data_IF_225972975895
#
_entry.id   IF_225972975895
#
_cell.length_a   1.000
_cell.length_b   1.000
_cell.length_c   1.000
_cell.angle_alpha   90.00
_cell.angle_beta   90.00
_cell.angle_gamma   90.00
#
_symmetry.space_group_name_H-M   'P 1'
#
loop_
_entity.id
_entity.type
_entity.pdbx_description
1 polymer ?
#
# COMPACT_ATOMS: atom_id res chain seq x y z
N UNK A 1 -14.87 -0.97 60.08
CA UNK A 1 -14.43 -1.19 58.45
C UNK A 1 -13.46 -0.12 58.35
N UNK A 2 -12.02 -0.41 58.21
CA UNK A 2 -11.01 0.80 58.06
C UNK A 2 -11.32 1.33 56.19
N UNK A 3 -10.81 2.72 56.40
CA UNK A 3 -11.03 3.26 55.12
C UNK A 3 -10.16 2.50 53.86
N UNK A 4 -9.15 1.82 54.29
CA UNK A 4 -8.65 0.96 53.08
C UNK A 4 -9.20 0.12 52.74
N UNK A 5 -10.54 -0.53 53.26
CA UNK A 5 -11.38 -1.64 52.68
C UNK A 5 -12.47 -1.11 52.15
N UNK A 6 -12.74 -0.34 52.15
CA UNK A 6 -13.73 0.33 51.86
C UNK A 6 -13.59 0.75 50.36
N UNK A 7 -12.62 1.32 50.38
CA UNK A 7 -11.66 2.40 48.97
C UNK A 7 -11.65 0.71 48.30
N UNK A 8 -10.78 -0.09 47.92
CA UNK A 8 -10.95 -1.34 47.85
C UNK A 8 -12.06 -2.16 46.95
N UNK A 9 -13.39 -2.38 48.09
CA UNK A 9 -14.21 -3.49 47.22
C UNK A 9 -14.88 -2.10 46.50
N UNK A 10 -14.89 -0.75 46.81
CA UNK A 10 -15.70 0.30 45.80
C UNK A 10 -14.74 -0.06 44.31
N UNK A 11 -13.30 0.18 44.23
CA UNK A 11 -12.69 -0.70 43.23
C UNK A 11 -12.97 -1.98 42.46
N UNK A 12 -12.91 -2.55 43.51
CA UNK A 12 -14.01 -4.06 42.94
C UNK A 12 -14.83 -4.22 41.89
N UNK A 13 -15.95 -3.04 43.14
CA UNK A 13 -17.33 -2.77 42.39
C UNK A 13 -17.15 -2.09 41.04
N UNK A 14 -16.43 -1.47 41.10
CA UNK A 14 -16.54 -0.34 39.85
C UNK A 14 -15.94 -1.21 38.53
N UNK A 15 -14.69 -1.87 39.00
CA UNK A 15 -14.16 -2.81 37.89
C UNK A 15 -15.24 -3.92 37.63
N UNK A 16 -15.74 -4.21 37.78
CA UNK A 16 -16.80 -5.27 37.89
C UNK A 16 -18.21 -4.55 36.92
N UNK A 17 -18.43 -3.14 36.75
CA UNK A 17 -19.40 -2.98 36.16
C UNK A 17 -19.08 -2.24 35.07
N UNK A 18 -17.61 -1.53 34.58
CA UNK A 18 -16.93 -1.17 33.30
C UNK A 18 -16.77 -2.68 32.93
N UNK A 19 -16.73 -3.56 33.36
CA UNK A 19 -16.02 -4.99 32.77
C UNK A 19 -17.72 -5.52 32.17
N UNK A 20 -18.87 -5.44 33.11
CA UNK A 20 -19.91 -5.64 32.05
C UNK A 20 -20.39 -5.02 31.41
N UNK A 21 -20.24 -3.14 31.21
CA UNK A 21 -20.67 -2.21 30.11
C UNK A 21 -19.32 -2.75 28.95
N UNK A 22 -18.54 -3.48 28.99
CA UNK A 22 -17.58 -3.33 27.42
C UNK A 22 -17.68 -4.55 27.03
N UNK A 23 -18.32 -5.58 27.85
CA UNK A 23 -19.30 -6.85 27.50
C UNK A 23 -20.30 -7.07 27.09
N UNK A 24 -20.96 -8.27 26.62
CA UNK A 24 -22.19 -8.66 25.96
C UNK A 24 -22.75 -7.37 25.43
N UNK A 25 -24.13 -7.39 25.85
CA UNK A 25 -25.47 -6.39 25.26
C UNK A 25 -25.09 -5.01 25.44
N UNK A 26 -24.51 -4.86 26.67
CA UNK A 26 -24.25 -3.18 27.57
C UNK A 26 -23.15 -2.43 26.23
N UNK A 27 -22.71 -2.91 25.76
CA UNK A 27 -21.19 -2.89 24.28
C UNK A 27 -22.20 -1.75 23.38
N UNK A 28 -22.83 -2.18 23.31
CA UNK A 28 -23.68 -1.83 21.64
C UNK A 28 -24.27 -0.22 22.60
N UNK A 29 -25.02 -0.20 23.72
CA UNK A 29 -25.26 0.68 24.29
C UNK A 29 -24.44 1.74 24.36
N UNK A 30 -23.31 1.49 25.01
CA UNK A 30 -21.78 1.93 25.66
C UNK A 30 -21.46 3.00 24.10
N UNK A 31 -21.09 1.87 22.99
CA UNK A 31 -20.53 1.90 21.79
C UNK A 31 -21.24 3.16 21.00
N UNK A 32 -22.93 3.09 20.85
CA UNK A 32 -23.97 4.26 20.36
C UNK A 32 -23.43 5.18 20.87
N UNK A 33 -23.30 5.36 22.20
CA UNK A 33 -24.05 6.53 22.54
C UNK A 33 -22.24 7.66 23.04
N UNK A 34 -21.23 6.59 22.99
CA UNK A 34 -19.82 7.53 22.99
C UNK A 34 -19.34 8.13 21.64
N UNK A 35 -20.24 7.19 20.31
CA UNK A 35 -20.19 7.75 18.59
C UNK A 35 -21.24 9.32 18.80
N UNK A 36 -22.01 8.97 19.16
CA UNK A 36 -23.20 9.85 18.99
C UNK A 36 -22.91 10.78 19.85
N UNK A 37 -21.97 10.82 20.96
CA UNK A 37 -21.32 12.25 21.88
C UNK A 37 -20.38 12.63 20.67
N UNK A 38 -19.24 11.93 20.53
CA UNK A 38 -18.01 12.53 19.79
C UNK A 38 -18.50 13.37 18.56
N UNK A 39 -19.24 12.47 17.92
CA UNK A 39 -19.90 13.25 16.77
C UNK A 39 -20.67 14.19 16.82
N UNK A 40 -21.37 14.63 17.93
CA UNK A 40 -21.92 15.83 18.68
C UNK A 40 -20.92 16.53 18.51
N UNK A 41 -20.07 16.46 19.52
CA UNK A 41 -18.92 17.12 19.86
C UNK A 41 -17.98 17.77 18.62
N UNK A 42 -17.83 16.58 17.76
CA UNK A 42 -16.99 16.97 16.18
C UNK A 42 -17.98 18.34 15.65
N UNK A 43 -18.81 18.24 15.42
CA UNK A 43 -19.71 19.04 14.86
C UNK A 43 -19.58 20.24 15.37
N UNK A 44 -19.18 20.77 16.81
CA UNK A 44 -18.65 21.98 17.18
C UNK A 44 -17.32 22.79 16.95
N UNK A 45 -16.54 21.58 15.96
CA UNK A 45 -14.92 21.95 16.09
C UNK A 45 -14.49 21.47 14.71
N UNK A 46 -13.94 22.68 14.42
CA UNK A 46 -13.00 22.65 13.25
C UNK A 46 -11.83 22.31 12.78
N UNK A 47 -11.21 21.58 11.96
CA UNK A 47 -10.07 20.79 11.88
C UNK A 47 -9.11 22.29 11.81
N UNK A 48 -8.92 23.03 11.54
CA UNK A 48 -7.85 24.29 12.06
C UNK A 48 -7.70 24.95 13.44
N UNK A 49 -9.06 24.48 14.15
CA UNK A 49 -8.78 24.57 15.47
C UNK A 49 -8.28 23.63 16.56
N UNK A 50 -8.14 22.40 16.08
CA UNK A 50 -7.81 21.02 16.61
C UNK A 50 -6.31 20.34 16.00
N UNK A 51 -6.39 21.14 14.88
CA UNK A 51 -4.69 20.52 14.61
C UNK A 51 -4.03 21.44 14.01
N UNK A 52 -2.65 21.98 14.40
CA UNK A 52 -2.28 22.72 13.60
C UNK A 52 -1.55 22.23 12.20
N UNK A 53 -1.77 23.31 11.01
CA UNK A 53 -1.33 22.50 9.45
C UNK A 53 0.58 22.58 10.04
N UNK A 54 1.25 22.82 10.31
CA UNK A 54 2.47 22.88 10.90
C UNK A 54 3.26 21.49 11.19
N UNK A 55 2.41 20.91 12.22
CA UNK A 55 2.33 19.95 12.95
C UNK A 55 2.29 18.75 11.86
N UNK A 56 1.39 18.68 11.03
CA UNK A 56 0.87 17.94 10.32
C UNK A 56 1.73 17.38 9.18
N UNK A 57 2.61 18.79 8.63
CA UNK A 57 3.68 18.90 7.82
C UNK A 57 4.99 18.33 8.35
N UNK A 58 5.36 18.29 9.33
CA UNK A 58 6.37 17.67 10.35
C UNK A 58 6.24 16.32 10.25
N UNK A 59 5.00 16.06 10.71
CA UNK A 59 4.61 14.19 10.65
C UNK A 59 4.74 13.97 9.77
N UNK A 60 3.97 14.39 8.60
CA UNK A 60 4.34 14.04 7.37
C UNK A 60 5.65 13.82 6.72
N UNK A 61 6.16 14.62 6.62
CA UNK A 61 8.06 14.72 6.22
C UNK A 61 8.90 13.78 7.10
N UNK A 62 8.39 13.42 8.61
CA UNK A 62 8.86 12.80 9.39
C UNK A 62 8.56 11.16 8.67
N UNK A 63 8.03 10.84 8.55
CA UNK A 63 7.19 9.23 8.15
C UNK A 63 7.83 8.86 6.74
N UNK A 64 7.44 10.04 5.60
CA UNK A 64 7.66 9.75 4.54
C UNK A 64 9.63 9.63 4.64
N UNK A 65 10.34 10.55 4.82
CA UNK A 65 10.99 10.45 5.22
C UNK A 65 12.14 9.08 6.38
N UNK A 66 11.54 8.35 7.40
CA UNK A 66 11.88 7.20 8.13
C UNK A 66 11.18 6.50 8.01
N UNK A 67 10.36 6.55 6.81
CA UNK A 67 9.92 4.74 6.60
C UNK A 67 10.65 4.10 5.93
N UNK A 68 11.14 3.15 6.44
CA UNK A 68 12.11 2.12 6.09
C UNK A 68 11.26 0.54 6.36
N UNK A 69 10.62 0.34 5.37
CA UNK A 69 10.22 -1.11 5.41
C UNK A 69 10.40 -2.27 5.75
N UNK A 70 10.21 -2.27 6.97
CA UNK A 70 10.95 -3.58 7.17
C UNK A 70 11.12 -4.95 6.99
N UNK A 71 12.09 -5.34 7.14
CA UNK A 71 12.89 -6.64 6.34
C UNK A 71 11.95 -7.83 6.25
N UNK A 72 10.60 -7.93 6.85
CA UNK A 72 9.73 -9.14 6.43
C UNK A 72 8.61 -8.76 5.68
N UNK A 73 8.42 -6.69 5.17
CA UNK A 73 7.38 -6.95 4.14
C UNK A 73 7.74 -7.36 2.77
N UNK A 74 9.25 -7.33 2.28
CA UNK A 74 9.46 -7.78 1.23
C UNK A 74 8.94 -9.50 0.84
N UNK A 75 9.17 -10.37 2.69
CA UNK A 75 9.32 -11.84 2.36
C UNK A 75 7.19 -12.07 2.45
N UNK A 76 6.99 -11.30 3.16
CA UNK A 76 5.59 -11.65 2.51
C UNK A 76 5.35 -11.34 1.53
N UNK A 77 5.17 -9.76 0.92
CA UNK A 77 4.94 -9.83 -0.42
C UNK A 77 5.09 -10.88 -1.72
N UNK A 78 6.34 -11.44 -1.65
CA UNK A 78 6.88 -12.48 -2.33
C UNK A 78 6.19 -14.13 -1.96
N UNK A 79 5.63 -14.09 -0.52
CA UNK A 79 4.90 -15.12 -0.20
C UNK A 79 3.25 -15.08 -0.71
N UNK A 80 3.14 -13.78 -0.50
CA UNK A 80 1.40 -13.16 -1.22
C UNK A 80 1.61 -13.52 -2.83
N UNK A 81 2.64 -12.86 -3.32
CA UNK A 81 2.54 -13.29 -4.90
C UNK A 81 2.65 -14.13 -5.45
N UNK A 82 3.07 -15.49 -4.73
CA UNK A 82 3.39 -16.64 -5.30
C UNK A 82 1.96 -17.41 -5.20
N UNK A 83 1.33 -16.85 -3.70
CA UNK A 83 -0.08 -17.72 -3.45
C UNK A 83 -1.48 -16.89 -4.11
N UNK A 84 -1.23 -15.84 -4.59
CA UNK A 84 -2.05 -15.09 -5.29
C UNK A 84 -2.03 -15.20 -6.92
N UNK A 85 -0.85 -15.77 -7.19
CA UNK A 85 -0.62 -16.84 -8.59
C UNK A 85 -1.24 -17.95 -9.10
N UNK A 86 -1.03 -18.80 -7.27
CA UNK A 86 -1.68 -19.81 -7.33
C UNK A 86 -3.26 -19.94 -6.89
N UNK A 87 -3.51 -18.74 -7.31
CA UNK A 87 -5.18 -18.78 -6.52
C UNK A 87 -6.13 -19.24 -7.57
N UNK A 88 -6.98 -19.95 -7.74
CA UNK A 88 -7.80 -20.50 -8.42
C UNK A 88 -9.13 -19.56 -8.91
N UNK A 89 -8.66 -18.27 -8.39
CA UNK A 89 -9.77 -17.16 -9.26
C UNK A 89 -8.97 -16.54 -10.43
N UNK A 90 -8.04 -17.21 -10.52
CA UNK A 90 -6.46 -16.63 -11.48
C UNK A 90 -7.56 -17.38 -12.85
N UNK A 91 -8.15 -18.42 -12.98
CA UNK A 91 -8.53 -18.71 -14.16
C UNK A 91 -9.60 -17.63 -14.82
N UNK A 92 -10.67 -16.65 -13.93
CA UNK A 92 -11.49 -16.16 -14.88
C UNK A 92 -10.43 -15.25 -15.61
N UNK A 93 -11.41 -15.08 -17.18
CA UNK A 93 -10.80 -14.19 -17.92
C UNK A 93 -10.35 -12.56 -17.59
N UNK A 94 -10.22 -12.21 -17.97
CA UNK A 94 -9.68 -10.90 -17.64
C UNK A 94 -10.31 -9.50 -17.76
N UNK A 95 -11.00 -9.78 -19.14
CA UNK A 95 -12.54 -9.12 -19.43
C UNK A 95 -13.71 -9.07 -18.12
N UNK A 96 -13.95 -10.50 -17.37
CA UNK A 96 -14.72 -10.32 -16.47
C UNK A 96 -14.52 -9.92 -15.38
N UNK A 97 -12.82 -9.42 -15.43
CA UNK A 97 -12.10 -8.50 -13.58
C UNK A 97 -12.08 -7.25 -14.12
N UNK A 98 -11.88 -6.74 -15.50
CA UNK A 98 -11.67 -5.44 -16.00
C UNK A 98 -12.80 -5.06 -17.21
N UNK A 99 -13.82 -4.35 -17.21
CA UNK A 99 -15.05 -3.73 -18.24
C UNK A 99 -14.07 -3.31 -19.45
N UNK A 100 -14.70 -3.73 -20.62
CA UNK A 100 -14.10 -2.82 -21.49
C UNK A 100 -14.29 -1.63 -21.41
N UNK A 101 -15.49 -0.73 -20.94
CA UNK A 101 -15.53 0.60 -21.12
C UNK A 101 -14.98 0.96 -20.29
N UNK A 102 -14.20 0.57 -18.86
CA UNK A 102 -13.30 1.28 -18.22
C UNK A 102 -12.20 1.90 -19.14
N UNK A 103 -11.16 1.04 -19.66
CA UNK A 103 -10.30 1.06 -20.52
C UNK A 103 -10.33 1.43 -21.59
N UNK A 104 -11.73 1.43 -22.35
CA UNK A 104 -11.91 2.85 -23.61
C UNK A 104 -11.61 4.08 -23.06
N UNK A 105 -12.55 4.37 -21.65
CA UNK A 105 -11.97 5.53 -21.29
C UNK A 105 -10.67 6.08 -20.37
N UNK A 106 -10.06 5.04 -19.97
CA UNK A 106 -8.54 5.49 -20.04
C UNK A 106 -7.66 5.69 -21.14
N UNK A 107 -7.95 4.58 -22.61
CA UNK A 107 -7.44 4.86 -23.46
C UNK A 107 -7.40 6.25 -24.40
N UNK A 108 -8.52 6.46 -23.94
CA UNK A 108 -9.33 8.20 -24.61
C UNK A 108 -8.57 8.64 -23.71
N UNK A 109 -8.38 8.62 -22.31
CA UNK A 109 -7.91 9.58 -21.36
C UNK A 109 -6.24 10.06 -22.24
N UNK A 110 -5.37 8.86 -22.41
CA UNK A 110 -4.08 8.77 -22.40
C UNK A 110 -4.00 9.18 -24.13
N UNK A 111 -4.93 8.93 -25.07
CA UNK A 111 -4.56 9.51 -26.07
C UNK A 111 -5.00 11.35 -26.49
N UNK A 112 -6.01 11.54 -25.82
CA UNK A 112 -6.06 13.12 -25.22
C UNK A 112 -4.71 13.71 -25.02
N UNK A 113 -4.50 13.12 -24.13
CA UNK A 113 -2.99 13.84 -23.65
C UNK A 113 -1.89 13.83 -24.58
N UNK A 114 -2.18 14.92 -25.65
CA UNK A 114 -1.35 15.43 -26.77
C UNK A 114 -0.16 15.76 -26.39
N UNK A 115 -0.03 16.33 -25.41
CA UNK A 115 1.27 16.58 -25.04
C UNK A 115 2.57 15.98 -24.33
N UNK A 116 1.85 15.13 -23.70
CA UNK A 116 2.57 13.99 -23.11
C UNK A 116 2.79 13.30 -23.78
N UNK A 117 2.75 12.85 -24.98
CA UNK A 117 2.46 11.84 -25.92
C UNK A 117 3.68 12.49 -27.19
N UNK A 118 3.61 13.59 -27.55
CA UNK A 118 4.76 14.36 -28.05
C UNK A 118 5.64 14.66 -27.32
N UNK A 119 6.15 14.95 -26.09
CA UNK A 119 6.89 15.37 -24.87
C UNK A 119 7.87 13.44 -24.95
N UNK A 120 7.17 12.56 -24.50
CA UNK A 120 8.23 11.15 -24.57
C UNK A 120 8.41 10.61 -25.29
N UNK A 121 7.70 10.53 -26.95
CA UNK A 121 7.91 10.34 -28.21
C UNK A 121 9.58 10.88 -28.40
N UNK A 122 9.48 12.29 -28.25
CA UNK A 122 10.42 13.14 -28.63
C UNK A 122 11.66 13.03 -27.83
N UNK A 123 11.42 12.84 -25.74
CA UNK A 123 12.03 12.32 -25.54
C UNK A 123 12.96 11.22 -25.77
N UNK A 124 12.41 10.32 -25.92
CA UNK A 124 12.75 8.74 -26.67
C UNK A 124 13.49 8.85 -27.56
N UNK A 125 13.29 9.60 -28.75
CA UNK A 125 13.61 9.79 -29.82
C UNK A 125 15.33 11.01 -30.03
N UNK A 126 15.17 11.91 -28.55
CA UNK A 126 16.38 12.74 -28.87
C UNK A 126 17.69 11.85 -27.54
N UNK A 127 16.87 11.18 -27.04
CA UNK A 127 18.08 10.30 -25.80
C UNK A 127 18.68 8.83 -26.33
N UNK A 128 20.03 9.64 -26.43
CA UNK A 128 20.83 8.47 -27.23
C UNK A 128 20.94 7.45 -26.18
N UNK A 129 20.88 7.67 -24.98
CA UNK A 129 20.83 6.83 -23.90
C UNK A 129 19.67 5.69 -23.25
N UNK A 130 18.56 6.63 -24.32
CA UNK A 130 17.18 4.93 -24.13
C UNK A 130 17.18 4.10 -25.13
N UNK A 131 18.02 4.75 -26.67
CA UNK A 131 18.54 3.71 -27.18
C UNK A 131 19.16 2.61 -27.01
N UNK A 132 20.36 3.31 -26.39
CA UNK A 132 21.50 2.06 -25.75
C UNK A 132 21.08 1.02 -24.60
N UNK A 133 19.63 1.68 -23.65
CA UNK A 133 19.23 1.36 -22.59
C UNK A 133 18.22 -0.04 -23.24
N UNK A 134 17.39 0.83 -24.48
CA UNK A 134 16.35 -0.68 -24.77
C UNK A 134 16.98 -1.35 -25.82
N UNK A 135 18.45 -1.00 -26.12
CA UNK A 135 19.33 -1.65 -26.92
C UNK A 135 20.06 -3.15 -26.03
N UNK A 136 19.89 -2.58 -24.89
CA UNK A 136 21.00 -2.81 -23.51
C UNK A 136 19.64 -4.41 -22.76
N UNK A 137 18.48 -4.24 -23.02
CA UNK A 137 17.41 -5.10 -22.51
C UNK A 137 16.98 -5.73 -23.68
N UNK A 138 16.93 -5.29 -24.75
CA UNK A 138 17.01 -6.25 -25.76
C UNK A 138 18.05 -7.34 -25.58
N UNK A 139 19.54 -7.01 -25.91
CA UNK A 139 20.72 -7.81 -25.79
C UNK A 139 21.06 -8.01 -24.03
N UNK A 140 20.41 -7.81 -23.26
CA UNK A 140 20.50 -8.13 -22.15
C UNK A 140 20.54 -10.03 -21.90
N UNK A 141 21.42 -10.68 -22.38
CA UNK A 141 21.69 -11.78 -21.83
C UNK A 141 22.65 -11.73 -20.45
N UNK A 142 21.83 -13.28 -19.90
CA UNK A 142 22.24 -13.51 -19.17
C UNK A 142 23.66 -12.66 -18.02
N UNK A 143 24.76 -11.96 -18.45
CA UNK A 143 25.76 -11.09 -18.10
C UNK A 143 25.68 -10.13 -17.11
N UNK A 144 24.19 -9.26 -17.44
CA UNK A 144 23.57 -8.38 -16.98
C UNK A 144 23.29 -8.47 -15.32
N UNK A 145 22.60 -9.13 -15.40
CA UNK A 145 21.52 -9.66 -14.13
C UNK A 145 23.34 -9.90 -12.76
N UNK A 146 24.49 -10.64 -12.89
CA UNK A 146 25.47 -10.53 -12.71
C UNK A 146 26.39 -9.57 -12.03
N UNK A 147 25.89 -8.68 -12.97
CA UNK A 147 26.72 -7.34 -12.59
C UNK A 147 25.72 -6.35 -11.82
N UNK A 148 24.82 -6.51 -12.21
CA UNK A 148 23.48 -6.00 -11.07
C UNK A 148 23.74 -6.00 -9.51
N UNK A 149 24.00 -7.47 -9.40
CA UNK A 149 24.40 -8.32 -8.50
C UNK A 149 25.65 -8.04 -7.59
N UNK A 150 26.64 -7.26 -8.54
CA UNK A 150 27.51 -7.26 -7.48
C UNK A 150 27.95 -5.68 -7.64
N UNK A 151 27.09 -4.78 -8.61
CA UNK A 151 26.85 -3.30 -7.93
C UNK A 151 25.93 -3.48 -6.60
N UNK A 152 24.65 -4.19 -6.50
CA UNK A 152 23.93 -3.98 -5.44
C UNK A 152 25.07 -4.82 -3.83
N UNK A 153 26.04 -5.65 -4.40
CA UNK A 153 26.80 -5.31 -2.83
C UNK A 153 27.85 -4.58 -2.76
N UNK A 154 28.32 -3.65 -3.71
CA UNK A 154 29.14 -2.17 -3.07
C UNK A 154 28.86 -1.31 -2.75
N UNK A 155 27.26 -0.77 -2.97
CA UNK A 155 27.08 0.41 -3.01
C UNK A 155 25.55 0.29 -2.17
N UNK A 156 25.47 -0.23 -1.31
CA UNK A 156 24.67 -0.11 0.03
C UNK A 156 24.96 0.10 1.66
N UNK A 157 24.69 1.20 2.01
CA UNK A 157 25.50 1.61 3.31
C UNK A 157 24.25 1.04 4.53
N UNK A 158 24.80 -0.24 4.92
CA UNK A 158 24.36 -0.57 6.07
C UNK A 158 23.69 -2.52 5.92
N UNK A 159 25.03 -2.29 6.35
CA UNK A 159 25.95 -4.33 6.01
C UNK A 159 25.20 -5.20 6.59
N UNK A 160 24.18 -5.27 7.02
CA UNK A 160 22.92 -6.76 7.39
C UNK A 160 21.62 -6.44 6.70
N UNK A 161 20.69 -5.48 5.88
CA UNK A 161 19.95 -6.26 5.50
C UNK A 161 19.94 -6.53 3.90
N UNK A 162 21.31 -6.22 3.16
CA UNK A 162 21.37 -6.20 1.51
C UNK A 162 21.65 -7.87 1.80
N UNK A 163 22.88 -8.14 2.56
CA UNK A 163 23.41 -9.56 2.57
C UNK A 163 22.83 -10.68 2.65
N UNK A 164 21.48 -10.70 3.87
CA UNK A 164 21.16 -12.19 3.51
C UNK A 164 20.21 -12.27 2.11
N UNK A 165 19.34 -10.98 1.68
CA UNK A 165 18.81 -11.41 0.26
C UNK A 165 19.68 -11.39 -1.00
N UNK A 166 20.78 -10.97 -0.86
CA UNK A 166 21.88 -11.05 -2.11
C UNK A 166 21.92 -12.49 -1.92
N UNK A 167 22.57 -13.19 -0.94
CA UNK A 167 23.29 -14.21 -0.22
C UNK A 167 21.88 -15.58 -0.79
N UNK A 168 20.90 -15.53 -0.29
CA UNK A 168 19.42 -16.58 -0.72
C UNK A 168 19.40 -16.40 -2.14
N UNK A 169 19.60 -15.18 -2.90
CA UNK A 169 19.15 -14.87 -4.26
C UNK A 169 20.16 -15.63 -5.32
N UNK A 170 21.96 -15.40 -4.94
CA UNK A 170 22.90 -16.10 -5.13
C UNK A 170 22.96 -17.75 -5.10
N UNK A 171 22.53 -17.90 -3.93
CA UNK A 171 22.08 -19.49 -3.39
C UNK A 171 21.13 -20.06 -4.44
N UNK A 172 20.20 -19.34 -4.58
CA UNK A 172 19.16 -19.88 -5.38
C UNK A 172 19.17 -20.23 -6.77
N UNK A 173 20.02 -19.09 -7.79
CA UNK A 173 20.38 -19.10 -9.25
C UNK A 173 21.84 -19.77 -9.50
N UNK A 174 22.71 -20.41 -8.03
CA UNK A 174 23.64 -21.11 -8.63
C UNK A 174 23.48 -22.38 -8.98
N UNK A 175 22.14 -22.84 -8.13
CA UNK A 175 22.06 -24.29 -8.05
C UNK A 175 21.20 -24.73 -8.94
N UNK A 176 20.27 -24.04 -9.51
CA UNK A 176 19.15 -23.69 -10.93
C UNK A 176 20.09 -23.60 -12.10
N UNK A 177 21.43 -23.05 -12.28
CA UNK A 177 21.75 -22.76 -13.62
C UNK A 177 23.00 -24.13 -13.82
N UNK A 178 23.30 -24.50 -13.17
CA UNK A 178 24.11 -25.82 -13.54
C UNK A 178 22.79 -26.87 -14.12
N UNK A 179 22.53 -26.48 -15.52
CA UNK A 179 22.63 -27.97 -16.21
C UNK A 179 21.21 -28.18 -16.32
N UNK A 180 20.08 -27.52 -16.44
CA UNK A 180 18.84 -28.21 -16.13
C UNK A 180 17.81 -27.78 -17.77
N UNK A 181 17.31 -28.79 -18.68
CA UNK A 181 16.77 -27.93 -20.06
C UNK A 181 15.48 -27.21 -19.38
N UNK A 182 15.43 -26.47 -18.55
CA UNK A 182 14.23 -25.56 -17.97
C UNK A 182 14.93 -24.27 -18.55
N UNK A 183 15.82 -23.94 -18.18
CA UNK A 183 16.97 -22.35 -18.53
C UNK A 183 16.56 -22.25 -19.91
N UNK A 184 16.20 -22.95 -20.84
CA UNK A 184 16.29 -23.00 -22.07
C UNK A 184 14.70 -22.94 -22.78
N UNK A 185 13.98 -23.47 -22.33
CA UNK A 185 12.44 -23.30 -22.29
C UNK A 185 12.11 -22.10 -21.95
N UNK A 186 11.91 -21.54 -20.84
CA UNK A 186 12.09 -20.44 -20.07
C UNK A 186 12.11 -18.73 -20.93
N UNK A 187 14.00 -19.47 -21.76
CA UNK A 187 14.68 -18.28 -22.40
C UNK A 187 13.97 -18.34 -23.80
N UNK A 188 13.56 -19.35 -24.87
CA UNK A 188 12.65 -19.56 -25.45
C UNK A 188 11.08 -18.97 -25.95
N UNK A 189 10.33 -19.25 -24.62
CA UNK A 189 8.91 -18.44 -24.33
C UNK A 189 8.75 -16.86 -24.41
N UNK A 190 10.04 -16.60 -23.56
CA UNK A 190 10.45 -15.79 -23.27
C UNK A 190 10.93 -14.80 -24.54
N UNK A 191 11.97 -15.52 -25.56
CA UNK A 191 12.15 -14.85 -26.82
C UNK A 191 10.76 -14.20 -27.39
N UNK A 192 10.18 -15.52 -27.86
CA UNK A 192 8.82 -15.50 -28.57
C UNK A 192 7.75 -14.52 -28.32
N UNK A 193 7.60 -14.54 -26.64
CA UNK A 193 7.01 -12.91 -26.25
C UNK A 193 7.60 -12.02 -26.49
N UNK A 194 9.11 -11.66 -25.94
CA UNK A 194 9.38 -10.50 -26.90
C UNK A 194 9.52 -10.27 -28.20
N UNK A 195 10.23 -10.97 -28.66
CA UNK A 195 9.79 -10.88 -30.50
C UNK A 195 8.84 -11.12 -31.25
N UNK A 196 7.44 -11.35 -30.35
CA UNK A 196 5.65 -10.83 -30.87
C UNK A 196 5.38 -9.50 -30.09
N UNK A 197 5.84 -9.52 -29.08
CA UNK A 197 5.42 -8.09 -28.18
C UNK A 197 6.49 -6.85 -28.67
N UNK A 198 7.43 -7.02 -29.05
CA UNK A 198 8.41 -6.20 -29.75
C UNK A 198 8.14 -6.50 -31.48
N UNK A 199 7.98 -7.34 -31.59
CA UNK A 199 7.40 -7.42 -33.48
C UNK A 199 6.28 -6.73 -33.39
N UNK A 200 5.18 -6.61 -32.40
CA UNK A 200 3.67 -5.78 -32.63
C UNK A 200 4.63 -4.00 -32.08
N UNK A 201 5.14 -3.88 -31.13
CA UNK A 201 5.85 -2.76 -30.98
C UNK A 201 6.38 -1.84 -31.74
N UNK A 202 7.28 -2.60 -32.84
CA UNK A 202 8.03 -2.61 -33.42
C UNK A 202 7.47 -2.19 -34.91
N UNK A 203 6.70 -3.25 -35.31
CA UNK A 203 5.50 -3.19 -36.77
C UNK A 203 4.68 -1.67 -36.56
N UNK A 204 4.24 -1.46 -35.66
CA UNK A 204 3.85 -0.67 -35.07
C UNK A 204 4.14 1.00 -35.53
N UNK A 205 5.71 0.69 -34.92
CA UNK A 205 6.92 1.93 -34.87
C UNK A 205 7.66 1.95 -36.24
N UNK A 206 7.93 0.60 -37.07
CA UNK A 206 8.79 1.14 -38.48
C UNK A 206 7.93 0.55 -39.70
N UNK A 207 6.37 0.04 -39.73
CA UNK A 207 5.86 -0.05 -40.67
C UNK A 207 5.25 1.40 -40.95
N UNK A 208 5.02 2.23 -40.37
CA UNK A 208 4.21 3.55 -40.74
C UNK A 208 5.01 4.73 -39.57
N UNK A 209 5.20 5.74 -40.66
CA UNK A 209 5.78 7.10 -40.29
C UNK A 209 5.66 7.64 -38.96
N UNK A 210 6.48 8.28 -38.30
CA UNK A 210 6.66 9.34 -36.82
C UNK A 210 5.74 10.66 -38.36
N UNK A 211 4.89 10.63 -38.58
CA UNK A 211 4.25 11.99 -39.25
C UNK A 211 2.76 11.71 -39.77
N UNK A 212 2.09 10.70 -39.03
CA UNK A 212 0.48 10.63 -39.78
C UNK A 212 -0.17 9.77 -38.81
N UNK A 213 0.41 9.11 -37.63
CA UNK A 213 -0.69 8.36 -36.84
C UNK A 213 -1.73 9.09 -36.24
N UNK A 214 -3.01 9.39 -36.36
CA UNK A 214 -4.02 10.01 -35.83
C UNK A 214 -4.52 9.37 -34.72
N UNK A 215 -5.06 10.25 -33.53
CA UNK A 215 -5.11 9.66 -32.13
C UNK A 215 -6.65 8.65 -32.54
N UNK A 216 -7.31 8.51 -33.60
CA UNK A 216 -8.04 7.30 -33.90
C UNK A 216 -7.19 5.97 -33.71
N UNK A 217 -6.17 6.21 -34.65
CA UNK A 217 -5.58 4.57 -34.96
C UNK A 217 -4.96 4.19 -33.82
N UNK A 218 -3.97 5.25 -32.85
CA UNK A 218 -3.75 4.67 -31.66
C UNK A 218 -4.86 4.42 -30.58
N UNK A 219 -6.08 5.01 -30.45
CA UNK A 219 -6.99 4.38 -29.52
C UNK A 219 -7.40 2.90 -30.43
N UNK A 220 -7.57 2.98 -31.58
CA UNK A 220 -8.11 1.26 -32.05
C UNK A 220 -7.26 0.32 -32.15
N UNK A 221 -5.73 0.90 -31.78
CA UNK A 221 -4.91 -0.37 -31.97
C UNK A 221 -4.67 -0.72 -30.42
N UNK A 222 -4.76 0.09 -29.67
CA UNK A 222 -4.87 -0.03 -27.66
C UNK A 222 -5.83 -0.96 -27.46
N UNK A 223 -6.81 -0.81 -28.11
CA UNK A 223 -8.50 -1.37 -27.75
C UNK A 223 -8.37 -2.77 -28.46
N UNK A 224 -7.69 -2.84 -29.20
CA UNK A 224 -7.49 -4.23 -30.12
C UNK A 224 -6.39 -5.37 -28.85
N UNK A 225 -5.66 -4.87 -29.02
CA UNK A 225 -4.77 -5.27 -27.44
C UNK A 225 -4.98 -5.32 -26.07
N UNK A 226 -6.49 -4.81 -26.14
CA UNK A 226 -7.21 -5.02 -24.92
C UNK A 226 -7.84 -6.12 -25.26
N UNK A 227 -8.64 -6.09 -26.43
CA UNK A 227 -9.56 -7.25 -26.77
C UNK A 227 -9.00 -8.94 -26.98
N UNK A 228 -7.50 -8.66 -27.25
CA UNK A 228 -6.47 -9.60 -27.53
C UNK A 228 -6.47 -10.15 -25.85
N UNK A 229 -5.84 -9.44 -24.71
CA UNK A 229 -5.64 -9.74 -23.66
C UNK A 229 -7.28 -10.07 -23.09
N UNK A 230 -8.42 -9.47 -22.97
CA UNK A 230 -9.39 -9.70 -22.61
C UNK A 230 -9.97 -11.14 -22.19
N UNK A 231 -9.72 -11.68 -23.40
CA UNK A 231 -10.19 -13.17 -23.87
C UNK A 231 -9.21 -14.36 -22.75
N UNK A 232 -8.00 -13.89 -22.28
CA UNK A 232 -7.08 -14.37 -21.46
C UNK A 232 -7.12 -14.70 -20.05
N UNK A 233 -7.56 -15.52 -19.48
CA UNK A 233 -7.40 -16.13 -17.82
C UNK A 233 -6.15 -14.65 -16.97
N UNK A 234 -6.22 -14.68 -16.43
CA UNK A 234 -5.44 -13.48 -15.16
C UNK A 234 -4.16 -14.82 -15.63
N UNK A 235 -4.25 -16.09 -14.81
CA UNK A 235 -3.53 -16.84 -14.57
C UNK A 235 -2.33 -16.90 -15.59
N UNK A 236 -2.17 -16.51 -17.02
CA UNK A 236 -2.25 -16.57 -18.17
C UNK A 236 -0.91 -15.36 -18.16
N UNK A 237 -1.61 -14.59 -17.95
CA UNK A 237 -0.77 -12.44 -17.70
C UNK A 237 0.24 -12.89 -16.19
N UNK A 238 -0.36 -13.26 -15.28
CA UNK A 238 0.27 -14.03 -13.96
C UNK A 238 1.30 -14.60 -14.21
N UNK A 239 1.73 -15.65 -14.71
CA UNK A 239 2.58 -16.46 -15.18
C UNK A 239 4.11 -15.90 -15.77
N UNK A 240 3.66 -14.93 -16.69
CA UNK A 240 4.52 -14.57 -17.16
C UNK A 240 5.58 -13.19 -16.64
N UNK A 241 5.37 -12.69 -15.16
CA UNK A 241 6.34 -12.18 -14.66
C UNK A 241 6.61 -13.55 -13.61
N UNK A 242 7.90 -13.62 -13.48
CA UNK A 242 8.61 -14.84 -12.68
C UNK A 242 8.55 -13.88 -11.47
N UNK A 243 8.08 -14.99 -10.46
CA UNK A 243 8.71 -14.88 -8.59
C UNK A 243 9.57 -13.70 -8.49
N UNK A 244 10.86 -14.54 -9.30
CA UNK A 244 12.22 -14.03 -9.07
C UNK A 244 12.18 -11.97 -9.83
N UNK A 245 11.33 -12.38 -10.62
CA UNK A 245 11.15 -10.83 -11.40
C UNK A 245 10.66 -9.43 -10.57
N UNK A 246 9.16 -9.97 -9.88
CA UNK A 246 8.50 -9.59 -9.00
C UNK A 246 9.24 -9.01 -7.97
N UNK A 247 9.84 -9.46 -7.30
CA UNK A 247 10.94 -9.59 -6.56
C UNK A 247 11.76 -8.19 -6.23
N UNK A 248 12.79 -8.30 -7.81
CA UNK A 248 13.78 -7.69 -8.45
C UNK A 248 12.76 -6.22 -8.99
N UNK A 249 11.91 -6.26 -9.62
CA UNK A 249 10.89 -4.98 -9.27
C UNK A 249 10.69 -4.52 -8.11
N UNK A 250 10.60 -5.00 -7.14
CA UNK A 250 9.87 -4.61 -6.08
C UNK A 250 11.38 -3.93 -5.42
N UNK A 251 12.35 -4.44 -5.47
CA UNK A 251 13.28 -4.05 -5.01
C UNK A 251 13.94 -2.47 -5.72
N UNK A 252 13.92 -2.41 -7.00
CA UNK A 252 14.39 -1.73 -7.46
C UNK A 252 13.05 -0.44 -7.07
N UNK A 253 11.92 -0.37 -7.30
CA UNK A 253 11.29 0.69 -6.75
C UNK A 253 11.54 1.03 -6.08
N UNK A 254 11.91 0.41 -4.59
CA UNK A 254 11.80 0.78 -3.07
C UNK A 254 13.00 1.29 -3.57
N UNK A 255 14.24 0.93 -4.17
CA UNK A 255 15.17 1.98 -4.04
C UNK A 255 15.36 3.27 -4.95
N UNK A 256 14.50 3.40 -6.24
CA UNK A 256 13.86 4.45 -6.44
C UNK A 256 13.09 5.76 -5.37
N UNK A 257 12.22 4.58 -4.52
CA UNK A 257 11.60 5.54 -3.42
C UNK A 257 12.51 5.82 -2.47
N UNK A 258 13.62 5.16 -2.40
CA UNK A 258 14.58 6.03 -1.06
C UNK A 258 15.67 6.66 -1.63
N UNK A 259 15.75 6.70 -2.99
CA UNK A 259 16.70 8.68 -3.59
C UNK A 259 15.40 9.84 -3.98
N UNK A 260 14.01 9.30 -4.36
CA UNK A 260 13.11 10.24 -4.39
C UNK A 260 12.69 10.85 -2.90
N UNK A 261 12.89 9.78 -2.05
CA UNK A 261 11.90 10.44 -0.10
C UNK A 261 13.03 11.44 0.41
N UNK A 262 14.37 11.26 0.17
CA UNK A 262 15.53 11.98 0.81
C UNK A 262 15.42 13.57 -0.09
N UNK A 263 14.58 13.75 -1.22
CA UNK A 263 15.07 14.85 -1.84
C UNK A 263 14.35 15.71 -1.21
N UNK A 264 14.45 16.88 -1.78
CA UNK A 264 14.11 18.44 -1.39
C UNK A 264 12.85 18.47 -2.16
N UNK A 265 12.62 17.80 -3.43
CA UNK A 265 11.52 18.09 -4.39
C UNK A 265 10.48 16.85 -3.42
N UNK A 266 10.33 15.90 -2.95
CA UNK A 266 9.41 15.20 -2.18
C UNK A 266 9.05 16.02 -0.56
N UNK A 267 9.66 16.66 -0.12
CA UNK A 267 9.55 17.65 0.69
C UNK A 267 8.36 18.81 0.46
N UNK A 268 8.92 19.54 -0.58
CA UNK A 268 8.18 20.16 -1.38
C UNK A 268 6.42 20.40 -1.67
N UNK A 269 6.52 19.00 -2.70
CA UNK A 269 5.35 18.09 -2.73
C UNK A 269 4.61 17.84 -1.39
N UNK A 270 5.15 17.15 -0.49
CA UNK A 270 4.09 16.89 0.80
C UNK A 270 4.12 18.34 1.28
N UNK A 271 4.79 19.49 1.39
CA UNK A 271 4.12 20.63 1.87
C UNK A 271 2.93 21.00 1.04
N UNK A 272 3.21 21.22 -0.22
CA UNK A 272 2.40 22.24 -0.98
C UNK A 272 0.77 21.15 -1.04
N UNK A 273 0.96 19.85 -0.50
CA UNK A 273 -0.11 18.94 -0.13
C UNK A 273 -1.20 18.83 0.94
N UNK A 274 -0.01 19.20 1.74
CA UNK A 274 -0.83 19.57 3.46
C UNK A 274 -1.27 20.67 2.89
N UNK A 275 -0.57 21.36 2.51
CA UNK A 275 -1.78 23.28 2.47
C UNK A 275 -2.42 23.05 1.56
N UNK A 276 -2.65 22.56 0.34
CA UNK A 276 -3.82 22.30 -0.11
C UNK A 276 -5.30 21.74 0.36
N UNK A 277 -4.46 20.71 1.18
CA UNK A 277 -5.56 19.88 1.83
C UNK A 277 -6.67 20.64 3.11
N UNK A 278 -5.45 21.47 3.67
CA UNK A 278 -5.75 22.55 4.62
C UNK A 278 -6.82 23.37 4.46
N UNK A 279 -6.38 23.96 3.20
CA UNK A 279 -7.00 25.17 2.46
C UNK A 279 -8.60 24.54 1.98
N UNK A 280 -8.61 23.34 1.49
CA UNK A 280 -9.56 22.91 1.15
C UNK A 280 -10.70 22.58 2.46
N UNK A 281 -10.43 21.35 3.26
CA UNK A 281 -10.74 21.02 4.46
C UNK A 281 -10.47 21.67 5.96
N UNK A 282 -9.93 22.84 6.06
CA UNK A 282 -9.39 23.59 7.21
C UNK A 282 -10.94 24.30 7.98
N UNK A 283 -11.79 24.48 7.45
CA UNK A 283 -12.97 25.03 8.00
C UNK A 283 -14.07 24.11 8.10
N UNK A 284 -13.85 22.55 8.13
CA UNK A 284 -14.68 21.80 8.05
C UNK A 284 -14.69 21.50 9.25
N UNK A 285 -16.12 20.98 9.81
CA UNK A 285 -16.14 20.45 10.82
C UNK A 285 -16.00 19.15 11.06
N UNK A 286 -15.52 18.67 12.39
CA UNK A 286 -14.67 16.70 12.54
C UNK A 286 -15.45 16.22 11.95
N UNK A 287 -17.34 16.33 12.19
CA UNK A 287 -18.40 15.53 11.74
C UNK A 287 -18.20 15.57 10.51
N UNK A 288 -18.57 16.83 9.46
CA UNK A 288 -18.29 16.79 7.99
C UNK A 288 -17.12 16.20 7.16
N UNK A 289 -15.97 16.19 8.10
CA UNK A 289 -14.54 15.97 7.08
C UNK A 289 -14.95 14.64 7.47
N UNK A 290 -15.21 13.85 7.93
CA UNK A 290 -16.09 12.56 8.26
C UNK A 290 -16.82 11.37 7.67
N UNK A 291 -17.82 12.38 7.74
CA UNK A 291 -18.80 11.83 6.30
C UNK A 291 -18.21 12.23 4.85
N UNK A 292 -17.75 13.57 4.54
CA UNK A 292 -16.64 13.23 3.17
C UNK A 292 -15.83 11.94 2.77
N UNK A 293 -15.76 11.50 3.74
CA UNK A 293 -15.13 10.56 3.75
C UNK A 293 -15.33 9.06 3.56
N UNK A 294 -16.69 9.23 4.02
CA UNK A 294 -17.92 7.92 3.85
C UNK A 294 -17.74 7.13 5.48
N UNK A 295 -17.57 8.37 6.29
CA UNK A 295 -17.35 7.57 7.37
C UNK A 295 -18.34 8.11 8.37
N UNK A 296 -19.55 7.95 7.81
CA UNK A 296 -21.07 8.27 9.14
C UNK A 296 -21.20 7.53 10.12
N UNK A 297 -22.11 8.01 11.15
CA UNK A 297 -22.28 7.59 12.49
C UNK A 297 -22.64 6.06 12.38
N UNK A 298 -23.31 5.56 11.27
CA UNK A 298 -24.02 4.03 11.31
C UNK A 298 -22.27 3.23 10.95
N UNK A 299 -21.80 3.49 9.80
CA UNK A 299 -20.56 2.82 9.46
C UNK A 299 -19.57 2.90 10.53
N UNK A 300 -19.44 3.92 11.42
CA UNK A 300 -18.96 3.76 12.59
C UNK A 300 -19.28 2.80 13.74
N UNK A 301 -20.50 3.09 14.14
CA UNK A 301 -21.61 1.75 15.27
C UNK A 301 -20.90 0.31 14.54
N UNK A 302 -21.23 0.46 12.68
CA UNK A 302 -21.23 -1.17 12.19
C UNK A 302 -19.58 -1.17 12.88
N UNK A 303 -18.77 -0.67 12.25
CA UNK A 303 -17.09 -1.33 12.04
C UNK A 303 -16.94 -1.37 13.66
N UNK A 304 -17.68 -0.94 14.93
CA UNK A 304 -16.78 -0.98 16.23
C UNK A 304 -17.86 -2.09 16.53
N UNK A 305 -19.16 -2.54 16.39
CA UNK A 305 -19.59 -4.16 16.40
C UNK A 305 -19.30 -4.74 15.94
N UNK A 306 -18.58 -5.30 14.73
CA UNK A 306 -17.88 -5.88 13.63
C UNK A 306 -16.88 -6.26 14.56
N UNK A 307 -15.91 -5.61 14.80
CA UNK A 307 -14.77 -5.70 15.69
C UNK A 307 -14.45 -5.56 17.00
N UNK A 308 -15.20 -4.67 17.98
CA UNK A 308 -15.04 -5.07 18.99
C UNK A 308 -15.29 -6.04 19.92
N UNK A 309 -16.35 -6.41 19.98
CA UNK A 309 -16.77 -7.85 20.63
C UNK A 309 -15.27 -9.14 20.56
N UNK A 310 -15.33 -9.36 19.59
CA UNK A 310 -14.72 -10.69 19.27
C UNK A 310 -13.03 -10.20 19.80
N UNK A 311 -12.69 -9.05 19.71
CA UNK A 311 -11.56 -8.30 20.83
C UNK A 311 -11.34 -8.22 22.21
N UNK A 312 -12.60 -7.49 22.50
CA UNK A 312 -12.78 -7.75 23.65
C UNK A 312 -13.00 -8.74 24.60
N UNK A 313 -14.26 -9.71 24.43
CA UNK A 313 -14.38 -11.25 24.73
C UNK A 313 -12.69 -11.95 24.79
N UNK A 314 -11.98 -12.15 23.54
CA UNK A 314 -10.56 -12.49 24.01
C UNK A 314 -9.75 -11.70 24.50
N UNK A 315 -9.61 -10.69 25.08
CA UNK A 315 -8.96 -9.71 26.08
C UNK A 315 -9.44 -10.07 27.40
N UNK A 316 -10.81 -10.40 27.67
CA UNK A 316 -10.81 -10.16 29.09
C UNK A 316 -11.41 -12.28 29.49
N UNK A 317 -10.93 -12.78 28.52
CA UNK A 317 -10.86 -13.99 28.55
C UNK A 317 -9.23 -14.44 29.17
N UNK A 318 -8.52 -13.69 28.52
CA UNK A 318 -6.82 -13.95 28.81
C UNK A 318 -6.67 -12.76 30.12
N UNK A 319 -7.44 -12.33 30.94
CA UNK A 319 -7.50 -11.26 31.77
C UNK A 319 -6.94 -10.13 31.74
N UNK A 320 -6.29 -9.95 30.80
CA UNK A 320 -5.68 -8.61 30.42
C UNK A 320 -6.79 -7.53 30.37
N UNK A 321 -8.16 -7.72 29.77
CA UNK A 321 -8.73 -6.52 30.02
C UNK A 321 -9.57 -5.86 31.84
N UNK A 322 -9.28 -6.79 32.81
CA UNK A 322 -9.93 -6.82 33.63
C UNK A 322 -8.46 -5.64 34.62
N UNK A 323 -7.38 -6.31 34.14
CA UNK A 323 -5.77 -5.70 34.55
C UNK A 323 -6.13 -4.15 33.97
N UNK A 324 -6.06 -4.25 32.83
CA UNK A 324 -6.09 -2.57 32.22
C UNK A 324 -7.13 -1.78 32.78
N UNK A 325 -8.43 -2.36 33.27
CA UNK A 325 -9.19 -1.13 34.02
C UNK A 325 -9.69 -1.26 35.49
N UNK A 326 -8.79 -2.09 36.36
CA UNK A 326 -8.26 -2.23 37.15
C UNK A 326 -7.56 -1.28 37.33
N UNK A 327 -6.16 -0.96 36.85
CA UNK A 327 -5.15 -0.14 36.59
C UNK A 327 -4.94 1.58 36.49
N UNK A 328 -6.27 1.34 35.72
CA UNK A 328 -6.80 3.11 35.38
C UNK A 328 -7.04 3.01 36.37
N UNK A 329 -8.50 2.41 36.90
CA UNK A 329 -9.39 3.18 38.26
C UNK A 329 -8.68 3.03 39.11
N UNK A 330 -7.38 2.20 39.83
CA UNK A 330 -6.79 2.31 40.93
C UNK A 330 -5.95 3.50 41.29
N UNK A 331 -5.78 4.67 40.42
CA UNK A 331 -5.39 5.67 40.16
C UNK A 331 -6.07 6.62 41.09
N UNK A 332 -7.30 6.48 40.84
CA UNK A 332 -8.11 7.32 41.09
C UNK A 332 -8.18 7.01 42.98
N UNK A 333 -8.89 5.37 43.01
CA UNK A 333 -9.20 5.24 44.45
C UNK A 333 -7.93 5.65 45.47
N UNK A 334 -6.52 5.44 44.93
CA UNK A 334 -5.34 5.55 45.18
C UNK A 334 -5.19 7.15 45.77
N UNK A 335 -5.69 8.17 44.94
CA UNK A 335 -5.48 9.10 45.50
C UNK A 335 -6.25 10.22 46.21
N UNK A 336 -5.43 10.99 47.44
CA UNK A 336 -5.29 11.75 48.45
C UNK A 336 -6.74 12.02 48.46
N UNK A 337 -7.49 12.42 47.54
CA UNK A 337 -9.06 13.33 47.46
C UNK A 337 -9.83 12.18 47.64
N UNK A 338 -9.38 10.55 46.80
CA UNK A 338 -10.76 9.41 47.31
C UNK A 338 -10.95 9.02 48.40
N UNK A 339 -9.37 9.07 49.17
CA UNK A 339 -9.59 8.66 50.29
C UNK A 339 -9.94 9.79 51.22
N UNK A 340 -9.66 10.86 51.49
CA UNK A 340 -10.05 11.66 52.40
C UNK A 340 -11.72 12.17 52.38
N UNK A 341 -12.32 11.66 50.84
CA UNK A 341 -13.80 11.37 50.82
C UNK A 341 -14.09 10.09 50.99
N UNK A 342 -13.53 9.13 51.55
CA UNK A 342 -13.65 8.11 52.03
C UNK A 342 -13.37 7.57 53.59
N UNK A 343 -12.93 8.32 54.33
CA UNK A 343 -12.46 8.80 55.19
C UNK A 343 -13.42 8.99 57.04
#
# INVERSE_FOLDING_TARGET
MTEPDLARRLLDAHVAHEMAALRGVRFLDLVTGEIDFALGAANGLTLDQVMPRDLIKEVALKYVSTFRLPGAIPEVAGALATRLKAHPANDTQLGKVVSRPRIAELVEALVEMRTLRQQVLRSLAENSGIQAGVGTLVRGTARGAVDTGRRLADNLPGGSFGFSIAERFAGRMADTVKGTPVGAAVDQSARELAERGAGALLGYLSDTAATSVTDEEVHDALLEVWDALATRPVREIADLVDDEQLVALFVGLYQVWLDVRDSDYLQALVDTGVDFFFDTYGSFTLDRLLEEWGLGRDDLVEEALRFGPPVIEALAEAGVLEQLVRRRLSSFYDSPEARALLA
#
